data_IF_552854581381
#
_entry.id   IF_552854581381
#
_cell.length_a   1.000
_cell.length_b   1.000
_cell.length_c   1.000
_cell.angle_alpha   90.00
_cell.angle_beta   90.00
_cell.angle_gamma   90.00
#
_symmetry.space_group_name_H-M   'P 1'
#
loop_
_entity.id
_entity.type
_entity.pdbx_description
1 polymer ?
#
# COMPACT_ATOMS: atom_id res chain seq x y z
N UNK A 1 32.26 -23.23 23.01
CA UNK A 1 32.47 -22.74 21.59
C UNK A 1 33.12 -21.50 21.34
N UNK A 2 34.50 -21.80 21.16
CA UNK A 2 36.01 -21.06 21.23
C UNK A 2 36.87 -21.32 20.40
N UNK A 3 36.41 -21.94 19.27
CA UNK A 3 37.87 -22.66 18.17
C UNK A 3 37.85 -22.39 17.13
N UNK A 4 36.93 -21.70 16.64
CA UNK A 4 36.48 -21.57 14.73
C UNK A 4 36.80 -20.20 14.30
N UNK A 5 37.39 -19.16 15.26
CA UNK A 5 37.54 -18.10 14.50
C UNK A 5 39.21 -17.92 14.49
N UNK A 6 39.99 -18.50 14.85
CA UNK A 6 41.09 -18.67 14.79
C UNK A 6 41.84 -19.37 13.28
N UNK A 7 40.87 -20.22 12.59
CA UNK A 7 41.51 -20.63 11.61
C UNK A 7 41.10 -19.88 10.48
N UNK A 8 40.35 -19.15 10.10
CA UNK A 8 40.26 -18.33 8.65
C UNK A 8 41.67 -16.99 8.73
N UNK A 9 42.06 -17.21 9.64
CA UNK A 9 43.09 -15.60 9.88
C UNK A 9 44.05 -16.48 9.52
N UNK A 10 44.77 -17.70 9.94
CA UNK A 10 45.40 -18.25 9.57
C UNK A 10 46.09 -18.83 8.36
N UNK A 11 44.95 -19.45 7.28
CA UNK A 11 44.99 -19.74 5.93
C UNK A 11 44.65 -18.77 5.15
N UNK A 12 44.46 -17.58 4.79
CA UNK A 12 44.89 -16.63 4.22
C UNK A 12 46.27 -15.90 4.27
N UNK A 13 46.39 -16.19 5.76
CA UNK A 13 48.05 -15.72 5.58
C UNK A 13 49.28 -16.68 4.84
N UNK A 14 48.81 -17.51 4.99
CA UNK A 14 49.99 -19.38 4.50
C UNK A 14 49.65 -18.93 2.98
N UNK A 15 48.45 -18.31 3.00
CA UNK A 15 47.88 -18.42 0.83
C UNK A 15 49.09 -17.62 0.39
N UNK A 16 49.24 -16.48 1.42
CA UNK A 16 50.59 -14.91 0.51
C UNK A 16 51.99 -15.45 1.10
N UNK A 17 52.41 -16.46 1.39
CA UNK A 17 53.60 -16.79 2.09
C UNK A 17 54.06 -17.59 1.10
N UNK A 18 53.39 -18.47 0.34
CA UNK A 18 53.74 -19.39 -1.05
C UNK A 18 54.10 -18.85 -2.46
N UNK A 19 54.08 -17.45 -2.41
CA UNK A 19 54.46 -16.63 -3.50
C UNK A 19 55.95 -15.78 -3.30
N UNK A 20 56.85 -16.17 -2.89
CA UNK A 20 57.83 -16.05 -3.03
C UNK A 20 58.70 -14.68 -3.18
N UNK A 21 57.79 -13.75 -1.76
CA UNK A 21 57.63 -12.51 -2.36
C UNK A 21 58.80 -11.77 -0.90
N UNK A 22 59.13 -10.55 -1.61
CA UNK A 22 60.22 -10.05 -0.20
C UNK A 22 58.81 -9.84 1.57
N UNK A 23 59.78 -10.29 2.36
CA UNK A 23 59.09 -9.95 4.04
C UNK A 23 58.68 -8.77 3.79
N UNK A 24 57.15 -8.23 4.08
CA UNK A 24 56.93 -7.37 4.24
C UNK A 24 56.73 -6.69 5.83
N UNK A 25 57.19 -4.97 5.76
CA UNK A 25 57.82 -5.09 6.83
C UNK A 25 56.93 -4.73 7.80
N UNK A 26 57.17 -4.81 9.39
CA UNK A 26 55.56 -4.97 10.37
C UNK A 26 54.59 -3.55 9.98
N UNK A 27 55.33 -2.73 10.17
CA UNK A 27 54.56 -1.82 9.84
C UNK A 27 52.87 -2.20 8.61
N UNK A 28 53.80 -2.29 7.89
CA UNK A 28 52.39 -2.66 6.56
C UNK A 28 51.87 -4.28 7.12
N UNK A 29 52.17 -4.81 7.50
CA UNK A 29 51.34 -6.12 8.03
C UNK A 29 50.66 -5.70 8.91
N UNK A 30 50.29 -4.74 9.65
CA UNK A 30 49.75 -4.23 10.23
C UNK A 30 48.62 -3.13 9.86
N UNK A 31 49.22 -2.24 8.87
CA UNK A 31 48.37 -1.72 8.26
C UNK A 31 47.30 -2.57 7.02
N UNK A 32 47.75 -3.52 6.32
CA UNK A 32 47.32 -4.35 5.64
C UNK A 32 46.19 -5.01 6.56
N UNK A 33 46.48 -5.51 7.71
CA UNK A 33 45.54 -6.03 8.79
C UNK A 33 44.46 -5.20 8.93
N UNK A 34 44.61 -4.26 9.69
CA UNK A 34 43.71 -3.14 9.94
C UNK A 34 42.70 -3.10 8.46
N UNK A 35 43.23 -2.82 7.03
CA UNK A 35 42.79 -2.94 5.58
C UNK A 35 41.85 -3.43 5.76
N UNK A 36 41.67 -5.15 5.91
CA UNK A 36 41.82 -6.25 5.50
C UNK A 36 40.21 -6.20 6.74
N UNK A 37 40.32 -5.68 8.33
CA UNK A 37 39.65 -5.90 9.02
C UNK A 37 38.21 -4.65 9.11
N UNK A 38 38.80 -3.46 8.55
CA UNK A 38 37.81 -2.04 7.96
C UNK A 38 37.12 -2.55 6.54
N UNK A 39 37.28 -3.80 6.07
CA UNK A 39 36.57 -4.54 4.78
C UNK A 39 35.51 -5.35 5.25
N UNK A 40 36.12 -6.36 5.71
CA UNK A 40 35.18 -7.27 6.33
C UNK A 40 34.58 -7.25 7.02
N UNK A 41 34.39 -6.21 7.77
CA UNK A 41 33.37 -5.79 8.93
C UNK A 41 32.00 -5.55 8.06
N UNK A 42 32.04 -4.57 7.25
CA UNK A 42 30.63 -3.57 6.84
C UNK A 42 30.45 -5.10 6.05
N UNK A 43 31.03 -5.68 5.15
CA UNK A 43 31.08 -7.06 4.42
C UNK A 43 30.17 -7.80 5.15
N UNK A 44 30.60 -8.47 6.46
CA UNK A 44 30.17 -9.39 7.54
C UNK A 44 28.42 -8.81 8.30
N UNK A 45 28.81 -7.24 8.27
CA UNK A 45 27.45 -6.97 9.17
C UNK A 45 26.34 -6.65 7.45
N UNK A 46 27.04 -6.69 6.72
CA UNK A 46 25.80 -6.60 5.06
C UNK A 46 24.96 -8.13 5.24
N UNK A 47 26.24 -9.08 5.08
CA UNK A 47 25.73 -9.83 4.54
C UNK A 47 24.46 -10.32 6.33
N UNK A 48 24.98 -10.11 7.35
CA UNK A 48 24.07 -10.30 8.66
C UNK A 48 22.73 -9.51 8.74
N UNK A 49 23.09 -8.19 8.32
CA UNK A 49 21.47 -7.48 7.69
C UNK A 49 20.66 -8.55 6.56
N UNK A 50 20.88 -8.55 5.47
CA UNK A 50 20.93 -9.34 4.42
C UNK A 50 20.28 -10.35 5.31
N UNK A 51 21.01 -11.56 5.48
CA UNK A 51 20.37 -13.00 5.92
C UNK A 51 18.90 -12.35 7.24
N UNK A 52 19.02 -11.34 8.29
CA UNK A 52 18.21 -11.15 8.92
C UNK A 52 16.93 -11.05 8.11
N UNK A 53 16.96 -9.63 6.99
CA UNK A 53 15.75 -9.93 6.27
C UNK A 53 15.08 -10.64 5.33
N UNK A 54 16.16 -11.45 5.24
CA UNK A 54 15.75 -12.86 4.62
C UNK A 54 15.08 -14.07 5.36
N UNK A 55 15.60 -14.13 6.50
CA UNK A 55 14.71 -15.00 7.62
C UNK A 55 13.35 -14.72 7.80
N UNK A 56 13.34 -13.26 8.72
CA UNK A 56 12.04 -12.22 8.55
C UNK A 56 11.24 -12.03 7.24
N UNK A 57 11.45 -12.24 6.51
CA UNK A 57 10.70 -12.11 5.06
C UNK A 57 9.09 -12.40 5.42
N UNK A 58 8.13 -11.35 5.43
CA UNK A 58 6.69 -12.11 4.93
C UNK A 58 6.44 -12.64 3.75
N UNK A 59 6.22 -14.33 3.94
CA UNK A 59 5.56 -14.60 2.55
C UNK A 59 4.17 -15.42 3.40
N UNK A 60 3.30 -14.44 2.74
CA UNK A 60 1.88 -15.11 2.43
C UNK A 60 1.39 -15.99 1.48
N UNK A 61 0.68 -16.67 1.91
CA UNK A 61 -0.33 -17.62 1.10
C UNK A 61 -0.94 -16.72 0.05
N UNK A 62 -1.21 -17.58 -0.94
CA UNK A 62 -1.83 -16.98 -2.31
C UNK A 62 -3.39 -16.07 -1.86
N UNK A 63 -4.05 -17.36 -0.77
CA UNK A 63 -5.16 -16.63 -0.68
C UNK A 63 -5.50 -17.30 0.95
N UNK A 64 -5.39 -16.04 1.66
CA UNK A 64 -5.70 -16.38 3.16
C UNK A 64 -7.00 -15.55 3.97
N UNK A 65 -8.07 -16.52 4.52
CA UNK A 65 -8.89 -16.23 5.45
C UNK A 65 -8.46 -14.99 6.70
N UNK A 66 -9.52 -13.81 6.34
CA UNK A 66 -9.21 -12.96 7.25
C UNK A 66 -10.53 -13.18 8.18
N UNK A 67 -9.80 -12.85 9.72
CA UNK A 67 -10.76 -12.72 10.90
C UNK A 67 -11.33 -11.77 10.59
N UNK A 68 -12.82 -11.95 10.61
CA UNK A 68 -13.47 -10.52 10.93
C UNK A 68 -13.76 -9.90 12.06
N UNK A 69 -13.31 -8.86 12.46
CA UNK A 69 -13.73 -8.13 13.80
C UNK A 69 -14.98 -7.23 13.93
N UNK A 70 -15.86 -7.82 14.99
CA UNK A 70 -17.01 -7.06 14.98
C UNK A 70 -18.31 -7.41 14.25
N UNK A 71 -18.22 -8.40 13.60
CA UNK A 71 -19.05 -9.23 12.67
C UNK A 71 -20.63 -8.86 12.63
N UNK A 72 -21.25 -7.51 11.75
CA UNK A 72 -22.93 -7.43 11.95
C UNK A 72 -23.69 -8.84 11.45
N UNK A 73 -24.96 -8.69 11.56
CA UNK A 73 -25.84 -9.53 11.84
C UNK A 73 -26.78 -8.70 10.67
N UNK A 74 -26.72 -7.66 10.30
CA UNK A 74 -27.76 -7.11 9.24
C UNK A 74 -27.30 -7.29 8.06
N UNK A 75 -28.21 -8.11 6.75
CA UNK A 75 -28.22 -8.22 5.51
C UNK A 75 -28.74 -7.50 4.93
N UNK A 76 -27.64 -6.96 3.65
CA UNK A 76 -28.13 -5.99 2.53
C UNK A 76 -29.63 -6.17 2.11
N UNK A 77 -30.64 -5.56 2.01
CA UNK A 77 -31.72 -5.45 1.00
C UNK A 77 -31.61 -4.41 -0.48
N UNK A 78 -31.71 -5.64 -1.34
CA UNK A 78 -32.11 -5.57 -2.85
C UNK A 78 -32.46 -3.88 -2.98
N UNK A 79 -32.34 -3.47 -3.67
CA UNK A 79 -33.00 -1.74 -4.12
C UNK A 79 -32.69 -0.57 -3.24
N UNK A 80 -32.28 -0.90 -1.90
CA UNK A 80 -31.76 0.23 -0.98
C UNK A 80 -30.78 0.55 -1.23
N UNK A 81 -30.69 2.11 -1.72
CA UNK A 81 -29.38 2.51 -1.50
C UNK A 81 -28.00 2.34 -0.36
N UNK A 82 -26.83 2.23 -0.76
CA UNK A 82 -25.66 2.00 -0.10
C UNK A 82 -24.84 3.09 -0.08
N UNK A 83 -24.16 3.49 0.86
CA UNK A 83 -22.81 4.54 0.42
C UNK A 83 -21.74 3.55 0.82
N UNK A 84 -20.85 4.14 -0.26
CA UNK A 84 -19.23 3.21 -0.02
C UNK A 84 -18.30 4.69 0.11
N UNK A 85 -17.57 4.20 0.63
CA UNK A 85 -15.66 5.37 0.54
C UNK A 85 -15.12 4.48 0.34
N UNK A 86 -14.11 4.76 -0.89
CA UNK A 86 -12.35 4.64 -0.73
C UNK A 86 -11.31 5.40 -0.50
N UNK A 87 -10.69 5.34 0.71
CA UNK A 87 -9.98 6.58 1.01
C UNK A 87 -8.18 6.19 1.22
N UNK A 88 -7.35 6.17 0.67
CA UNK A 88 -6.05 5.93 0.75
C UNK A 88 -5.46 7.13 1.61
N UNK A 89 -5.07 6.83 3.48
CA UNK A 89 -5.13 7.65 4.37
C UNK A 89 -3.79 7.91 4.46
N UNK A 90 -2.82 7.46 3.75
CA UNK A 90 -1.60 7.83 3.35
C UNK A 90 -0.11 7.66 5.03
N UNK A 91 -1.18 6.91 5.42
CA UNK A 91 -0.68 6.06 6.67
C UNK A 91 -0.34 7.70 8.11
N UNK A 92 -1.65 8.24 7.60
CA UNK A 92 -1.59 9.64 8.48
C UNK A 92 -0.83 10.61 8.46
N UNK A 93 0.50 10.45 7.48
CA UNK A 93 1.59 10.73 7.66
C UNK A 93 2.14 11.99 5.75
N UNK A 94 1.11 12.28 5.19
CA UNK A 94 1.76 12.62 3.87
C UNK A 94 0.60 13.85 3.94
N UNK A 95 0.21 14.66 4.46
CA UNK A 95 -0.40 15.53 5.11
C UNK A 95 -0.13 16.60 3.47
N UNK A 96 -0.74 17.84 3.67
CA UNK A 96 -0.42 19.31 3.18
C UNK A 96 0.89 19.67 3.37
N UNK A 97 1.63 19.19 4.40
CA UNK A 97 2.54 20.03 5.19
C UNK A 97 4.11 18.80 4.57
N UNK A 98 3.80 17.63 3.97
CA UNK A 98 4.25 16.93 4.21
C UNK A 98 5.00 17.08 2.31
N UNK A 99 5.99 16.54 2.12
CA UNK A 99 6.78 15.65 1.21
C UNK A 99 7.21 14.44 0.98
N UNK A 100 7.03 13.65 0.13
CA UNK A 100 8.04 12.05 0.27
C UNK A 100 8.87 11.93 -1.07
N UNK A 101 9.95 11.24 0.25
CA UNK A 101 10.92 10.76 -1.31
C UNK A 101 11.33 10.12 -2.11
N UNK A 102 10.34 9.44 -2.08
CA UNK A 102 9.95 8.29 -3.61
C UNK A 102 9.49 9.44 -4.48
N UNK A 103 8.72 10.55 -4.89
CA UNK A 103 7.85 11.34 -5.29
C UNK A 103 9.04 12.40 -5.68
N UNK A 104 10.35 12.71 -5.29
CA UNK A 104 11.32 13.69 -5.39
C UNK A 104 11.40 14.60 -4.64
N UNK A 105 10.45 14.46 -3.38
CA UNK A 105 10.88 15.06 -2.04
C UNK A 105 11.58 14.72 -0.96
N UNK A 106 11.70 14.79 0.15
CA UNK A 106 13.30 15.13 0.89
C UNK A 106 12.44 14.15 2.06
N UNK A 107 11.03 14.20 2.56
CA UNK A 107 11.22 13.36 3.78
C UNK A 107 10.70 11.83 3.42
N UNK A 108 11.32 10.95 4.38
CA UNK A 108 10.25 9.73 4.41
C UNK A 108 9.61 9.44 5.82
N UNK A 109 9.10 10.61 6.71
CA UNK A 109 8.60 10.39 7.55
C UNK A 109 8.15 11.90 7.88
N UNK A 110 6.92 11.94 8.70
CA UNK A 110 6.58 13.30 8.93
C UNK A 110 7.60 13.80 10.23
N UNK A 111 7.23 15.56 10.27
CA UNK A 111 8.09 15.56 11.21
C UNK A 111 7.84 15.34 13.73
N UNK A 112 6.53 15.03 12.95
CA UNK A 112 6.10 14.63 14.56
C UNK A 112 4.84 13.91 14.68
N UNK A 113 5.29 12.90 16.03
CA UNK A 113 4.05 11.86 16.02
C UNK A 113 2.53 12.80 16.57
N UNK A 114 2.63 14.23 17.11
CA UNK A 114 1.49 14.98 17.47
C UNK A 114 0.57 15.37 16.23
N UNK A 115 1.70 15.16 14.55
CA UNK A 115 1.45 15.75 13.39
C UNK A 115 0.23 14.35 12.80
N UNK A 116 1.06 13.39 13.09
CA UNK A 116 0.37 12.21 12.42
C UNK A 116 -1.08 12.02 13.21
N UNK A 117 -1.10 11.93 14.59
CA UNK A 117 -2.60 12.19 15.33
C UNK A 117 -3.24 13.00 14.84
N UNK A 118 -2.84 13.97 14.83
CA UNK A 118 -3.77 15.43 14.09
C UNK A 118 -4.41 15.04 12.88
N UNK A 119 -3.72 14.53 12.05
CA UNK A 119 -4.47 13.63 10.44
C UNK A 119 -5.03 13.03 10.80
N UNK A 120 -4.83 11.68 11.30
CA UNK A 120 -5.58 10.49 12.06
C UNK A 120 -7.18 11.25 12.12
N UNK A 121 -7.22 12.19 13.45
CA UNK A 121 -8.22 12.74 13.65
C UNK A 121 -8.87 13.15 12.79
N UNK A 122 -8.45 14.64 11.77
CA UNK A 122 -8.63 14.80 10.63
C UNK A 122 -9.52 13.99 9.54
N UNK A 123 -8.89 12.66 9.24
CA UNK A 123 -9.34 11.85 8.47
C UNK A 123 -10.33 10.93 8.85
N UNK A 124 -10.29 10.69 10.36
CA UNK A 124 -11.56 10.47 10.81
C UNK A 124 -13.01 11.54 11.10
N UNK A 125 -12.54 12.32 11.11
CA UNK A 125 -13.95 13.36 10.38
C UNK A 125 -13.95 13.57 9.54
N UNK A 126 -13.67 13.30 8.34
CA UNK A 126 -14.36 13.06 7.37
C UNK A 126 -15.12 11.87 6.78
N UNK A 127 -14.45 10.69 7.22
CA UNK A 127 -15.29 9.32 7.25
C UNK A 127 -16.22 9.49 7.92
N UNK A 128 -16.76 10.17 9.24
CA UNK A 128 -18.05 10.33 10.41
C UNK A 128 -18.57 11.50 9.46
N UNK A 129 -18.28 12.22 9.12
CA UNK A 129 -19.53 13.24 7.91
C UNK A 129 -19.48 12.99 6.88
N UNK A 130 -18.87 11.87 6.40
CA UNK A 130 -19.71 11.30 5.21
C UNK A 130 -20.63 10.01 5.94
N UNK A 131 -20.29 9.35 6.82
CA UNK A 131 -21.28 8.39 7.08
C UNK A 131 -21.74 6.87 6.07
N UNK A 132 -20.74 6.51 5.90
CA UNK A 132 -20.77 5.63 4.79
C UNK A 132 -21.10 4.33 5.60
N UNK A 133 -21.49 3.50 4.67
CA UNK A 133 -22.03 1.84 5.51
C UNK A 133 -20.74 1.04 5.07
N UNK A 134 -19.75 1.21 4.32
CA UNK A 134 -18.78 0.89 3.82
C UNK A 134 -17.89 1.52 3.49
N UNK A 135 -16.28 1.29 4.16
CA UNK A 135 -15.34 1.70 4.13
C UNK A 135 -14.49 0.81 3.25
N UNK A 136 -13.23 1.47 2.15
CA UNK A 136 -12.32 0.68 1.50
C UNK A 136 -10.91 1.85 1.81
N UNK A 137 -10.21 1.32 3.09
CA UNK A 137 -9.10 2.13 3.27
C UNK A 137 -7.86 1.27 2.83
N UNK A 138 -6.70 1.74 2.09
CA UNK A 138 -5.51 1.85 2.06
C UNK A 138 -4.48 2.26 3.03
N UNK A 139 -3.06 2.05 2.97
CA UNK A 139 -2.50 2.39 3.67
C UNK A 139 -2.40 2.75 5.15
N UNK A 140 -3.22 1.54 5.93
CA UNK A 140 -3.43 1.68 7.51
C UNK A 140 -2.12 1.08 8.07
N UNK A 141 -1.20 1.88 8.83
CA UNK A 141 -0.33 1.14 9.52
C UNK A 141 -1.31 0.96 11.03
N UNK A 142 -0.16 -0.42 11.32
CA UNK A 142 -0.37 -0.94 12.89
C UNK A 142 0.80 -0.35 13.51
N UNK A 143 1.89 -1.18 13.00
CA UNK A 143 3.35 -0.71 14.26
C UNK A 143 4.74 -0.30 13.03
N UNK A 144 4.46 0.60 12.49
CA UNK A 144 5.49 1.11 11.22
C UNK A 144 6.15 2.93 12.08
N UNK A 145 7.17 2.71 11.96
CA UNK A 145 8.34 3.96 12.43
C UNK A 145 7.91 5.25 11.84
N UNK A 146 7.69 5.17 10.62
CA UNK A 146 7.17 6.12 9.86
C UNK A 146 5.74 6.84 10.28
N UNK A 147 5.18 6.18 11.07
CA UNK A 147 4.14 6.85 11.42
C UNK A 147 3.79 6.57 13.33
N UNK A 148 5.11 6.46 13.92
CA UNK A 148 5.36 6.88 15.31
C UNK A 148 4.91 5.77 16.02
N UNK A 149 4.50 4.16 15.37
CA UNK A 149 4.07 2.89 16.01
C UNK A 149 2.29 3.58 16.71
N UNK A 150 2.13 4.04 15.73
CA UNK A 150 0.46 4.43 15.95
C UNK A 150 0.10 3.28 15.32
N UNK A 151 -0.97 2.76 16.36
CA UNK A 151 -2.15 1.31 15.71
C UNK A 151 -3.19 2.12 14.86
N UNK A 152 -3.04 2.64 13.64
CA UNK A 152 -4.65 2.95 13.04
C UNK A 152 -5.48 2.41 12.97
N UNK A 153 -5.07 0.42 12.29
CA UNK A 153 -6.50 -0.20 12.48
C UNK A 153 -7.27 -0.16 13.91
N UNK A 154 -6.84 -0.19 15.37
CA UNK A 154 -7.38 -0.11 16.07
C UNK A 154 -8.19 1.19 16.41
N UNK A 155 -7.54 2.59 16.00
CA UNK A 155 -7.94 3.52 15.86
C UNK A 155 -9.46 3.94 14.99
N UNK A 156 -9.59 3.48 13.96
CA UNK A 156 -10.57 3.27 12.77
C UNK A 156 -11.22 2.07 13.60
N UNK A 157 -10.81 1.26 14.34
CA UNK A 157 -12.21 0.24 14.79
C UNK A 157 -12.74 0.91 16.06
N UNK A 158 -12.04 1.53 16.95
CA UNK A 158 -13.33 2.32 17.49
C UNK A 158 -14.13 3.47 17.20
N UNK A 159 -13.89 3.95 15.94
CA UNK A 159 -14.29 5.07 15.61
C UNK A 159 -15.52 4.60 15.26
N UNK A 160 -15.27 3.58 14.25
CA UNK A 160 -16.56 2.30 13.50
C UNK A 160 -16.78 1.42 14.26
N UNK A 161 -17.55 1.26 15.58
CA UNK A 161 -17.49 0.12 16.73
C UNK A 161 -18.55 -0.69 16.28
N UNK A 162 -19.35 -0.09 15.19
CA UNK A 162 -20.64 -0.86 14.60
C UNK A 162 -20.92 -1.64 13.59
N UNK A 163 -19.24 -1.49 12.78
CA UNK A 163 -18.83 -2.20 11.71
C UNK A 163 -17.60 -3.12 11.49
N UNK A 164 -18.42 -4.15 11.26
CA UNK A 164 -17.45 -5.48 10.84
C UNK A 164 -16.22 -4.93 10.05
N UNK A 165 -15.02 -5.42 10.63
CA UNK A 165 -13.90 -4.90 10.24
C UNK A 165 -13.09 -5.56 9.57
N UNK A 166 -12.40 -6.47 8.16
CA UNK A 166 -11.35 -7.19 7.77
C UNK A 166 -9.85 -5.84 7.29
N UNK A 167 -9.08 -6.47 8.19
CA UNK A 167 -7.38 -6.12 7.41
C UNK A 167 -6.59 -7.17 7.03
N UNK A 168 -5.79 -6.88 5.59
CA UNK A 168 -5.07 -7.58 4.93
C UNK A 168 -3.43 -6.87 5.19
N UNK A 169 -2.52 -7.28 5.35
CA UNK A 169 -0.99 -6.71 5.34
C UNK A 169 -0.76 -6.87 3.96
N UNK A 170 -0.09 -5.73 3.52
CA UNK A 170 0.63 -5.69 2.21
C UNK A 170 1.55 -5.02 2.27
N UNK A 171 2.52 -4.44 3.33
CA UNK A 171 3.68 -3.85 3.40
C UNK A 171 4.15 -4.46 5.28
N UNK A 172 4.58 -5.57 5.55
CA UNK A 172 5.15 -6.48 6.66
C UNK A 172 6.53 -6.69 6.76
N UNK A 173 7.82 -5.60 6.81
CA UNK A 173 8.80 -5.28 6.68
C UNK A 173 9.34 -5.17 8.23
N UNK A 174 10.45 -5.64 8.56
CA UNK A 174 11.54 -5.64 9.64
C UNK A 174 12.13 -4.02 9.86
N UNK A 175 12.91 -3.73 8.90
CA UNK A 175 13.49 -2.74 8.18
C UNK A 175 13.65 -2.17 6.97
N UNK A 176 13.03 -0.80 6.30
CA UNK A 176 13.45 -0.82 5.24
C UNK A 176 14.61 0.65 5.26
N UNK A 177 15.52 0.35 4.51
CA UNK A 177 17.06 0.97 5.00
C UNK A 177 17.06 2.02 3.79
N UNK A 178 15.81 2.61 3.18
CA UNK A 178 15.77 3.84 2.61
C UNK A 178 15.04 5.17 3.06
N UNK A 179 15.27 6.53 2.74
CA UNK A 179 16.82 6.66 2.56
C UNK A 179 18.00 6.39 2.70
N UNK A 180 19.36 5.92 2.42
CA UNK A 180 20.15 5.88 2.56
C UNK A 180 20.94 6.94 3.26
N UNK A 181 20.10 7.58 4.90
CA UNK A 181 19.95 8.74 5.55
C UNK A 181 19.96 8.58 6.92
N UNK A 182 20.90 8.56 7.58
CA UNK A 182 20.71 8.20 9.42
C UNK A 182 20.02 9.20 9.62
N UNK A 183 18.44 8.76 10.51
CA UNK A 183 17.19 9.27 11.39
C UNK A 183 16.40 9.99 9.75
N UNK A 184 16.57 9.19 9.13
CA UNK A 184 15.42 9.66 7.49
C UNK A 184 15.11 8.01 7.15
N UNK A 185 15.73 7.43 7.48
CA UNK A 185 15.41 5.80 6.98
C UNK A 185 13.66 5.33 7.33
N UNK A 186 13.15 4.75 6.47
CA UNK A 186 11.67 4.16 6.98
C UNK A 186 11.35 3.92 7.37
N UNK A 187 12.39 2.70 7.89
CA UNK A 187 12.58 1.24 9.12
C UNK A 187 11.19 0.59 9.65
N UNK A 188 11.15 0.24 10.24
CA UNK A 188 9.96 -1.08 10.34
C UNK A 188 8.95 -0.35 9.86
N UNK A 189 8.35 -1.47 9.22
CA UNK A 189 6.91 -1.17 8.51
C UNK A 189 5.75 -2.30 8.99
N UNK A 190 4.69 -2.31 9.28
CA UNK A 190 3.66 -3.28 9.34
C UNK A 190 2.65 -2.59 9.14
N UNK A 191 2.01 -2.17 7.58
CA UNK A 191 0.84 -1.66 7.19
C UNK A 191 -0.31 -2.73 6.03
N UNK A 192 -1.42 -2.61 6.01
CA UNK A 192 -2.20 -3.26 4.82
C UNK A 192 -3.15 -2.43 4.57
N UNK A 193 -4.35 -3.22 4.10
CA UNK A 193 -5.66 -2.44 3.88
C UNK A 193 -6.63 -2.95 4.54
N UNK A 194 -7.69 -1.80 4.37
CA UNK A 194 -9.01 -2.24 5.40
C UNK A 194 -10.13 -2.26 4.76
N UNK A 195 -10.84 -3.43 5.26
CA UNK A 195 -12.42 -2.64 4.41
C UNK A 195 -13.52 -3.15 6.11
N UNK A 196 -14.38 -1.87 6.31
CA UNK A 196 -15.32 -2.18 6.97
C UNK A 196 -16.69 -1.98 6.56
N UNK A 197 -17.47 -2.58 6.99
CA UNK A 197 -18.96 -2.73 7.02
C UNK A 197 -19.93 -2.83 7.74
N UNK A 198 -21.05 -2.37 7.49
CA UNK A 198 -22.33 -2.17 8.29
C UNK A 198 -23.45 -3.32 8.15
N UNK A 199 -22.75 -3.85 7.64
CA UNK A 199 -23.25 -4.98 6.85
C UNK A 199 -22.83 -6.43 7.32
N UNK A 200 -23.52 -7.59 7.38
CA UNK A 200 -22.53 -9.17 7.56
C UNK A 200 -22.12 -9.18 6.52
N UNK A 201 -20.84 -9.64 7.15
CA UNK A 201 -19.62 -10.19 5.95
C UNK A 201 -19.40 -11.60 6.54
N UNK A 202 -20.05 -12.40 5.26
CA UNK A 202 -19.60 -13.86 5.29
C UNK A 202 -18.66 -14.69 5.44
N UNK A 203 -17.57 -14.10 4.98
CA UNK A 203 -16.32 -14.09 4.49
C UNK A 203 -15.65 -13.14 4.24
N UNK A 204 -14.19 -13.24 4.64
CA UNK A 204 -13.29 -12.51 3.75
C UNK A 204 -12.08 -12.76 3.87
N UNK A 205 -11.42 -12.36 2.43
CA UNK A 205 -10.18 -13.28 2.37
C UNK A 205 -9.00 -12.07 2.18
N UNK A 206 -8.00 -12.41 2.28
CA UNK A 206 -6.42 -12.10 1.77
C UNK A 206 -6.23 -12.68 0.19
N UNK A 207 -5.98 -11.99 -0.63
CA UNK A 207 -5.60 -12.71 -2.12
C UNK A 207 -3.81 -11.47 -2.26
N UNK A 208 -3.27 -12.71 -2.08
CA UNK A 208 -2.08 -12.36 -2.49
C UNK A 208 -2.01 -11.84 -4.22
N UNK A 209 -1.39 -10.40 -5.04
CA UNK A 209 -1.36 -9.91 -6.17
C UNK A 209 0.29 -11.21 -6.91
N UNK A 210 0.02 -11.27 -7.66
CA UNK A 210 1.25 -11.76 -8.18
C UNK A 210 2.33 -10.58 -8.57
N UNK A 211 3.87 -11.04 -8.70
CA UNK A 211 4.41 -9.94 -9.38
C UNK A 211 5.23 -9.97 -7.77
N UNK A 212 6.61 -9.64 -7.65
CA UNK A 212 7.26 -9.53 -6.70
C UNK A 212 8.65 -8.62 -7.15
N UNK A 213 9.72 -7.58 -6.39
CA UNK A 213 10.30 -6.98 -6.59
C UNK A 213 11.61 -8.17 -6.71
N UNK A 214 13.08 -7.95 -7.57
CA UNK A 214 13.64 -9.48 -7.80
C UNK A 214 14.73 -8.68 -6.31
N UNK A 215 15.25 -10.28 -5.76
CA UNK A 215 15.96 -10.49 -4.88
C UNK A 215 17.34 -9.19 -4.95
N UNK A 216 17.64 -8.75 -3.61
CA UNK A 216 17.49 -8.58 -2.51
C UNK A 216 16.32 -7.22 -2.46
N UNK A 217 15.73 -6.43 -2.75
CA UNK A 217 15.29 -6.08 -3.21
C UNK A 217 13.47 -5.77 -2.55
N UNK A 218 12.86 -7.24 -2.74
CA UNK A 218 11.74 -7.85 -2.03
C UNK A 218 11.71 -8.07 -1.01
N UNK A 219 13.11 -8.30 -0.05
CA UNK A 219 13.12 -8.17 1.30
C UNK A 219 12.42 -7.47 2.31
N UNK A 220 12.56 -6.23 1.32
CA UNK A 220 12.23 -5.23 2.24
C UNK A 220 11.32 -3.97 1.19
N UNK A 221 10.11 -4.41 0.86
CA UNK A 221 9.54 -4.28 -0.34
C UNK A 221 7.90 -4.96 0.09
N UNK A 222 7.12 -4.55 -0.27
CA UNK A 222 5.40 -4.61 -0.59
C UNK A 222 5.23 -6.24 -1.19
N UNK A 223 3.83 -6.56 0.13
CA UNK A 223 3.44 -7.92 -0.80
C UNK A 223 1.80 -7.41 -0.86
N UNK A 224 1.60 -6.60 -2.11
CA UNK A 224 0.43 -6.22 -2.31
C UNK A 224 -0.37 -7.28 -2.76
N UNK A 225 -2.01 -6.94 -1.59
CA UNK A 225 -3.16 -7.87 -1.82
C UNK A 225 -4.37 -7.48 -2.00
N UNK A 226 -5.17 -7.71 -2.34
CA UNK A 226 -6.62 -7.82 -2.01
C UNK A 226 -7.48 -8.22 -1.13
N UNK A 227 -8.22 -7.45 -0.25
CA UNK A 227 -9.38 -7.84 0.74
C UNK A 227 -10.68 -8.01 0.05
N UNK A 228 -11.28 -9.44 -0.56
CA UNK A 228 -12.09 -9.91 -0.67
C UNK A 228 -13.29 -10.14 -0.16
N UNK A 229 -14.06 -9.24 0.35
CA UNK A 229 -15.29 -9.81 1.32
C UNK A 229 -16.72 -9.77 0.68
N UNK A 230 -17.07 -10.84 1.11
CA UNK A 230 -18.68 -11.45 0.51
C UNK A 230 -19.76 -11.18 1.99
N UNK A 231 -20.72 -10.33 1.22
CA UNK A 231 -21.69 -9.89 1.75
C UNK A 231 -23.16 -10.17 1.63
N UNK A 232 -23.54 -11.09 2.08
CA UNK A 232 -24.75 -11.79 1.60
C UNK A 232 -26.38 -11.39 2.11
N UNK A 233 -27.18 -11.10 0.71
CA UNK A 233 -28.21 -10.36 0.12
C UNK A 233 -29.23 -10.68 0.94
N UNK A 234 -30.04 -10.44 1.66
CA UNK A 234 -31.31 -11.14 1.52
C UNK A 234 -32.59 -11.34 0.33
N UNK A 235 -32.82 -13.17 0.97
CA UNK A 235 -33.98 -13.30 -0.08
C UNK A 235 -33.17 -13.71 -1.06
N UNK A 236 -31.95 -14.22 -1.18
CA UNK A 236 -31.32 -14.54 -2.28
C UNK A 236 -29.65 -15.28 -2.24
N UNK A 237 -29.31 -16.21 -2.46
CA UNK A 237 -27.86 -17.04 -2.45
C UNK A 237 -27.18 -15.82 -3.87
N UNK A 238 -26.95 -15.05 -4.13
CA UNK A 238 -26.23 -13.82 -4.48
C UNK A 238 -25.45 -13.18 -3.56
N UNK A 239 -24.21 -12.62 -3.76
CA UNK A 239 -23.81 -11.92 -2.79
C UNK A 239 -23.35 -10.80 -3.70
N UNK A 240 -23.20 -9.42 -2.56
CA UNK A 240 -22.39 -8.63 -2.69
C UNK A 240 -20.63 -8.50 -2.30
N UNK A 241 -20.15 -8.62 -3.59
CA UNK A 241 -18.53 -8.65 -3.60
C UNK A 241 -18.13 -7.49 -3.45
N UNK A 242 -17.25 -7.13 -2.78
CA UNK A 242 -16.30 -5.58 -2.55
C UNK A 242 -14.49 -6.22 -2.48
N UNK A 243 -14.37 -5.92 -3.30
CA UNK A 243 -13.09 -6.06 -3.84
C UNK A 243 -12.34 -4.65 -3.23
N UNK A 244 -11.44 -4.57 -2.07
CA UNK A 244 -10.51 -3.73 -1.86
C UNK A 244 -9.16 -3.73 -2.41
N UNK A 245 -8.48 -3.06 -3.08
CA UNK A 245 -7.05 -2.75 -2.93
C UNK A 245 -6.11 -1.63 -3.41
N UNK A 246 -4.78 -1.67 -3.16
CA UNK A 246 -3.98 -1.24 -3.30
C UNK A 246 -2.87 -1.12 -4.66
N UNK A 247 -2.76 -0.42 -5.84
CA UNK A 247 -1.62 -1.68 -6.69
C UNK A 247 -0.67 -0.72 -6.67
N UNK A 248 0.26 -1.93 -7.56
CA UNK A 248 2.08 -0.88 -7.58
C UNK A 248 1.93 -0.03 -8.00
N UNK A 249 2.64 0.98 -7.72
CA UNK A 249 3.23 2.51 -8.08
C UNK A 249 4.29 2.31 -8.71
N UNK A 250 5.78 2.16 -7.68
CA UNK A 250 6.71 2.39 -8.82
C UNK A 250 7.29 0.87 -9.08
N UNK A 251 6.64 0.23 -9.97
CA UNK A 251 7.38 -0.66 -10.64
C UNK A 251 7.75 -0.46 -12.64
N UNK A 252 7.91 -1.48 -12.62
CA UNK A 252 8.22 -1.18 -14.33
C UNK A 252 6.91 -1.31 -15.86
N UNK A 253 5.90 -1.35 -14.68
CA UNK A 253 4.94 -2.06 -15.54
C UNK A 253 4.48 -3.35 -15.14
N UNK A 254 5.34 -4.62 -15.32
CA UNK A 254 5.05 -5.96 -15.60
C UNK A 254 4.26 -6.28 -14.30
N UNK A 255 4.33 -5.61 -12.84
CA UNK A 255 3.95 -6.39 -11.83
C UNK A 255 2.67 -5.47 -11.62
N UNK A 256 1.82 -4.36 -12.28
CA UNK A 256 0.63 -3.65 -12.42
C UNK A 256 -0.10 -4.81 -13.82
N UNK A 257 0.41 -4.74 -14.17
CA UNK A 257 0.24 -5.79 -15.80
C UNK A 257 -0.67 -7.40 -15.00
N UNK A 258 0.19 -7.80 -14.36
CA UNK A 258 -0.31 -9.31 -13.73
C UNK A 258 -1.08 -8.85 -12.73
N UNK A 259 -1.18 -7.80 -11.45
CA UNK A 259 -2.11 -7.49 -10.67
C UNK A 259 -3.74 -7.32 -11.52
N UNK A 260 -3.58 -6.17 -12.30
CA UNK A 260 -4.97 -6.13 -12.83
C UNK A 260 -4.99 -7.20 -13.69
N UNK A 261 -4.47 -7.86 -14.33
CA UNK A 261 -4.81 -9.50 -14.79
C UNK A 261 -5.28 -10.02 -13.88
N UNK A 262 -4.82 -10.65 -12.46
CA UNK A 262 -5.50 -11.08 -11.68
C UNK A 262 -7.13 -10.18 -11.03
N UNK A 263 -6.92 -9.17 -11.20
CA UNK A 263 -8.02 -8.55 -10.30
C UNK A 263 -9.37 -8.76 -11.58
N UNK A 264 -9.01 -8.80 -13.01
CA UNK A 264 -9.95 -8.83 -13.96
C UNK A 264 -10.59 -10.25 -14.01
N UNK A 265 -9.82 -11.46 -13.79
CA UNK A 265 -9.71 -12.81 -13.45
C UNK A 265 -11.04 -12.78 -12.32
N UNK A 266 -10.80 -12.24 -10.93
CA UNK A 266 -11.61 -12.12 -9.88
C UNK A 266 -12.58 -11.81 -10.75
N UNK A 267 -13.40 -10.37 -11.05
CA UNK A 267 -14.10 -9.68 -11.49
C UNK A 267 -15.03 -10.53 -12.36
N UNK A 268 -14.61 -10.98 -13.39
CA UNK A 268 -14.96 -11.82 -14.59
C UNK A 268 -15.50 -13.54 -13.66
N UNK A 269 -14.89 -13.86 -12.85
CA UNK A 269 -15.38 -15.49 -12.15
C UNK A 269 -17.12 -14.45 -11.08
N UNK A 270 -16.74 -13.69 -10.71
CA UNK A 270 -17.80 -13.12 -9.50
C UNK A 270 -19.34 -12.81 -10.23
N UNK A 271 -19.05 -12.40 -11.76
CA UNK A 271 -19.80 -12.24 -12.30
C UNK A 271 -20.67 -12.91 -12.90
N UNK A 272 -19.84 -14.05 -13.42
CA UNK A 272 -20.02 -15.21 -14.41
C UNK A 272 -21.26 -15.92 -12.86
N UNK A 273 -20.85 -15.73 -11.55
CA UNK A 273 -21.48 -16.75 -10.70
C UNK A 273 -23.03 -15.77 -10.36
N UNK A 274 -23.05 -14.28 -10.94
CA UNK A 274 -24.38 -13.71 -10.71
C UNK A 274 -23.65 -12.90 -9.87
N UNK A 275 -22.92 -12.33 -8.87
CA UNK A 275 -22.62 -11.97 -7.99
C UNK A 275 -22.96 -10.28 -8.62
N UNK A 276 -22.74 -9.36 -7.41
CA UNK A 276 -23.18 -7.85 -7.55
C UNK A 276 -21.22 -7.27 -6.73
N UNK A 277 -20.55 -6.83 -8.21
CA UNK A 277 -19.31 -6.86 -7.68
C UNK A 277 -19.04 -5.46 -7.91
N UNK A 278 -17.95 -4.88 -6.57
CA UNK A 278 -17.74 -3.67 -6.31
C UNK A 278 -16.36 -3.79 -6.14
N UNK A 279 -15.28 -3.14 -6.66
CA UNK A 279 -13.87 -2.57 -6.87
C UNK A 279 -13.80 -1.31 -6.61
N UNK A 280 -12.99 -1.32 -5.68
CA UNK A 280 -12.78 0.27 -4.46
C UNK A 280 -11.16 -0.05 -4.14
N UNK A 281 -10.58 1.24 -4.14
CA UNK A 281 -9.28 1.49 -4.03
C UNK A 281 -8.25 2.37 -4.46
N UNK A 282 -7.31 2.66 -4.63
CA UNK A 282 -5.71 3.26 -4.87
C UNK A 282 -5.39 2.15 -6.09
N UNK A 283 -5.53 2.89 -7.47
CA UNK A 283 -5.13 2.14 -8.53
C UNK A 283 -4.37 2.32 -8.82
N UNK A 284 -2.84 3.27 -8.40
CA UNK A 284 -2.16 3.59 -8.97
C UNK A 284 -1.65 4.15 -10.37
N UNK A 285 -2.82 3.78 -11.28
CA UNK A 285 -3.03 3.97 -12.55
C UNK A 285 -4.28 5.00 -12.78
N UNK A 286 -3.92 6.38 -13.94
CA UNK A 286 -4.96 7.08 -14.01
C UNK A 286 -6.41 6.49 -15.04
N UNK A 287 -7.30 7.06 -14.63
CA UNK A 287 -8.46 6.39 -15.34
C UNK A 287 -8.85 6.71 -16.62
N UNK A 288 -8.97 5.85 -17.77
CA UNK A 288 -9.25 6.59 -19.07
C UNK A 288 -10.43 7.73 -19.18
N UNK A 289 -9.69 8.47 -20.21
CA UNK A 289 -10.30 9.85 -20.12
C UNK A 289 -9.98 10.71 -19.19
N UNK A 290 -9.04 10.54 -18.14
CA UNK A 290 -8.88 11.40 -16.93
C UNK A 290 -7.65 12.47 -17.47
N UNK A 291 -6.37 11.81 -17.96
CA UNK A 291 -5.46 12.50 -18.87
C UNK A 291 -5.72 13.32 -19.76
N UNK A 292 -6.47 14.09 -20.02
CA UNK A 292 -6.94 14.95 -20.61
C UNK A 292 -7.11 16.19 -19.59
N UNK A 293 -7.75 15.71 -18.55
CA UNK A 293 -8.21 16.86 -17.33
C UNK A 293 -7.26 16.86 -16.36
N UNK A 294 -6.15 16.11 -16.05
CA UNK A 294 -5.52 16.06 -15.37
C UNK A 294 -4.27 15.71 -15.85
N UNK A 295 -3.61 16.36 -16.90
CA UNK A 295 -2.22 15.83 -17.31
C UNK A 295 -0.91 16.11 -16.82
N UNK A 296 -0.19 14.91 -17.22
CA UNK A 296 1.27 14.93 -16.45
C UNK A 296 1.87 15.87 -17.27
N UNK A 297 2.48 16.87 -16.38
CA UNK A 297 3.49 18.03 -16.69
C UNK A 297 5.04 17.49 -16.23
N UNK A 298 5.03 16.76 -15.47
CA UNK A 298 6.20 16.62 -14.45
C UNK A 298 6.42 15.06 -14.76
N UNK A 299 7.81 14.56 -16.11
CA UNK A 299 7.77 13.30 -15.54
C UNK A 299 9.48 12.81 -15.33
N UNK A 300 9.94 13.87 -14.31
CA UNK A 300 10.93 13.67 -13.64
C UNK A 300 11.23 13.16 -12.57
N UNK A 301 9.31 12.64 -11.85
CA UNK A 301 8.69 11.92 -10.83
C UNK A 301 8.37 10.64 -10.97
N UNK A 302 7.24 10.50 -9.92
CA UNK A 302 6.36 9.38 -10.28
C UNK A 302 5.40 10.00 -11.57
N UNK A 303 4.79 8.52 -12.07
CA UNK A 303 3.90 9.39 -13.18
C UNK A 303 2.98 8.32 -13.20
N UNK A 304 1.54 8.31 -12.70
CA UNK A 304 0.67 7.47 -13.20
C UNK A 304 0.36 6.94 -14.06
N UNK A 305 0.65 5.38 -15.22
CA UNK A 305 0.32 5.01 -16.18
C UNK A 305 -1.13 5.11 -15.85
N UNK A 306 -1.63 4.88 -17.52
CA UNK A 306 -3.12 5.18 -17.59
C UNK A 306 -3.92 3.28 -18.08
N UNK A 307 -4.74 3.25 -17.33
CA UNK A 307 -5.09 1.94 -17.15
C UNK A 307 -5.62 1.59 -18.56
N UNK A 308 -5.32 0.69 -18.82
CA UNK A 308 -5.75 0.67 -20.86
C UNK A 308 -6.93 0.55 -20.75
N UNK A 309 -7.66 0.98 -22.27
CA UNK A 309 -9.38 0.79 -22.11
C UNK A 309 -9.95 -0.38 -22.73
N UNK A 310 -8.62 -1.38 -23.15
CA UNK A 310 -9.19 -2.64 -23.29
C UNK A 310 -9.64 -3.62 -21.79
N UNK A 311 -8.78 -2.90 -20.54
CA UNK A 311 -8.82 -3.88 -19.54
C UNK A 311 -10.22 -4.32 -19.09
N UNK A 312 -11.65 -2.98 -19.02
CA UNK A 312 -12.60 -3.74 -18.67
C UNK A 312 -13.63 -5.03 -18.81
N UNK A 313 -13.52 -5.56 -17.74
CA UNK A 313 -14.32 -7.08 -18.65
C UNK A 313 -15.86 -6.70 -19.15
N UNK A 314 -16.41 -7.16 -20.65
CA UNK A 314 -17.72 -6.87 -20.37
C UNK A 314 -19.19 -6.75 -19.42
N UNK A 315 -19.89 -5.92 -19.01
CA UNK A 315 -20.53 -5.34 -18.14
C UNK A 315 -19.69 -5.13 -16.74
N UNK A 316 -19.17 -4.60 -17.12
CA UNK A 316 -18.22 -3.58 -16.27
C UNK A 316 -18.31 -2.10 -16.33
N UNK A 317 -17.96 -1.11 -15.38
CA UNK A 317 -17.91 -0.02 -15.69
C UNK A 317 -17.15 1.46 -14.30
N UNK A 318 -16.57 1.96 -15.19
CA UNK A 318 -16.05 2.88 -14.35
C UNK A 318 -16.81 3.77 -13.39
N UNK A 319 -16.60 3.81 -11.93
CA UNK A 319 -17.33 4.63 -11.54
C UNK A 319 -16.48 5.80 -10.57
N UNK A 320 -16.38 7.20 -11.41
CA UNK A 320 -15.01 7.82 -10.78
C UNK A 320 -15.79 9.34 -10.95
N UNK A 321 -15.07 9.93 -10.37
CA UNK A 321 -15.61 12.12 -10.72
C UNK A 321 -14.39 12.46 -11.07
N UNK A 322 -14.85 12.71 -12.67
CA UNK A 322 -13.83 13.44 -13.36
C UNK A 322 -13.56 15.44 -13.21
N UNK A 323 -13.99 15.25 -12.24
CA UNK A 323 -14.15 16.92 -11.71
C UNK A 323 -13.28 17.15 -10.66
N UNK A 324 -12.45 16.04 -10.08
CA UNK A 324 -12.05 16.98 -8.76
C UNK A 324 -10.77 15.91 -9.03
N UNK A 325 -8.91 16.28 -8.63
CA UNK A 325 -7.90 15.35 -8.30
C UNK A 325 -8.27 14.28 -7.43
N UNK A 326 -7.83 12.96 -7.10
CA UNK A 326 -8.17 11.89 -5.83
C UNK A 326 -6.77 12.23 -5.60
N UNK A 327 -5.50 12.39 -6.14
CA UNK A 327 -4.01 12.11 -5.37
C UNK A 327 -3.38 13.49 -6.00
N UNK A 328 -2.43 14.20 -5.11
CA UNK A 328 -1.28 14.93 -5.45
C UNK A 328 0.04 14.25 -5.38
N UNK A 329 1.18 14.29 -6.74
CA UNK A 329 2.56 14.14 -6.41
C UNK A 329 2.54 15.05 -4.86
N UNK A 330 3.99 14.43 -4.38
CA UNK A 330 4.35 14.63 -3.24
C UNK A 330 5.86 15.01 -3.08
N UNK A 331 6.57 15.51 -3.96
CA UNK A 331 7.33 16.27 -4.73
C UNK A 331 8.29 18.11 -3.37
N UNK A 332 6.66 18.20 -2.71
CA UNK A 332 6.90 19.30 -2.11
C UNK A 332 5.52 19.38 -1.24
N UNK A 333 5.53 20.15 -0.28
CA UNK A 333 4.30 21.10 0.50
C UNK A 333 3.05 20.96 -0.15
N UNK A 334 2.06 20.95 -0.08
CA UNK A 334 0.66 21.12 -1.00
C UNK A 334 0.66 22.68 -1.06
N UNK A 335 0.26 23.26 -1.92
CA UNK A 335 0.23 24.77 -2.19
C UNK A 335 -1.04 24.88 -3.10
N UNK A 336 -2.41 24.96 -2.70
CA UNK A 336 -3.21 25.05 -3.78
C UNK A 336 -3.65 26.32 -4.84
N UNK A 337 -2.16 27.17 -4.77
CA UNK A 337 -2.01 28.36 -5.34
C UNK A 337 -0.71 28.20 -6.53
N UNK A 338 -0.17 26.95 -6.36
CA UNK A 338 1.20 26.98 -7.14
C UNK A 338 0.70 25.55 -8.54
N UNK A 339 0.72 26.57 -9.72
CA UNK A 339 0.04 25.85 -11.39
C UNK A 339 0.84 24.88 -11.43
N UNK A 340 2.41 24.21 -10.43
CA UNK A 340 3.16 23.07 -10.74
C UNK A 340 2.85 21.84 -9.95
N UNK A 341 1.49 21.89 -9.26
CA UNK A 341 1.48 20.45 -8.74
C UNK A 341 0.52 19.74 -9.61
N UNK A 342 1.31 19.04 -9.31
CA UNK A 342 1.11 17.43 -10.78
C UNK A 342 -0.12 16.57 -9.67
N UNK A 343 -1.40 16.47 -10.20
CA UNK A 343 -2.67 15.60 -9.74
C UNK A 343 -2.61 14.49 -10.67
N UNK A 344 -3.89 13.50 -9.97
CA UNK A 344 -4.00 12.58 -10.38
C UNK A 344 -4.88 12.32 -9.87
N UNK A 345 -6.13 11.29 -10.90
CA UNK A 345 -7.12 10.68 -10.44
C UNK A 345 -6.91 9.19 -10.89
N UNK A 346 -6.83 8.36 -9.32
CA UNK A 346 -5.97 7.41 -9.52
C UNK A 346 -6.93 6.06 -8.32
N UNK A 347 -8.04 6.91 -7.77
CA UNK A 347 -8.89 6.51 -6.69
C UNK A 347 -10.38 6.32 -7.47
N UNK A 348 -10.96 5.10 -7.41
CA UNK A 348 -12.31 5.78 -7.66
C UNK A 348 -12.94 3.87 -7.18
N UNK A 349 -13.91 3.72 -8.38
CA UNK A 349 -14.76 1.95 -8.42
C UNK A 349 -14.63 1.72 -9.84
N UNK A 350 -15.00 0.57 -10.02
CA UNK A 350 -15.27 -0.02 -10.56
C UNK A 350 -16.43 -1.26 -10.65
N UNK A 351 -17.47 -1.63 -10.81
CA UNK A 351 -18.75 -1.88 -10.64
C UNK A 351 -19.39 -2.71 -11.96
N UNK A 352 -19.86 -4.06 -11.62
CA UNK A 352 -20.69 -4.78 -12.33
C UNK A 352 -22.04 -4.19 -12.91
N UNK A 353 -22.85 -4.62 -13.98
CA UNK A 353 -23.72 -3.79 -14.76
C UNK A 353 -25.11 -4.29 -13.93
N UNK A 354 -25.12 -4.91 -13.00
CA UNK A 354 -25.99 -5.76 -11.76
C UNK A 354 -26.30 -4.15 -10.95
N UNK A 355 -24.68 -3.33 -10.73
CA UNK A 355 -24.77 -2.90 -9.72
C UNK A 355 -25.09 -0.97 -10.11
N UNK A 356 -26.47 -0.65 -10.03
CA UNK A 356 -26.88 1.04 -9.83
C UNK A 356 -26.06 2.05 -9.60
N UNK A 357 -25.25 2.55 -10.05
CA UNK A 357 -24.48 3.84 -9.73
C UNK A 357 -25.52 5.17 -9.66
N UNK A 358 -25.97 5.60 -8.00
CA UNK A 358 -26.95 6.91 -7.64
C UNK A 358 -25.97 8.24 -7.88
N UNK A 359 -24.56 8.08 -7.08
CA UNK A 359 -23.88 9.21 -7.37
C UNK A 359 -22.61 8.63 -7.41
N UNK A 360 -21.29 9.54 -7.64
CA UNK A 360 -20.21 9.18 -7.32
C UNK A 360 -19.60 10.36 -7.00
N UNK A 361 -18.71 10.84 -6.29
CA UNK A 361 -17.56 11.91 -6.08
C UNK A 361 -16.74 12.18 -5.19
N UNK A 362 -15.48 12.96 -5.73
CA UNK A 362 -14.34 13.22 -4.64
C UNK A 362 -14.46 14.08 -3.74
N UNK A 363 -14.29 13.74 -2.61
CA UNK A 363 -14.34 15.22 -1.21
C UNK A 363 -12.91 15.52 -1.27
N UNK A 364 -12.99 17.10 -2.09
CA UNK A 364 -12.10 17.63 -1.92
C UNK A 364 -11.22 18.39 -0.49
N UNK A 365 -11.11 17.59 0.16
CA UNK A 365 -10.47 18.04 1.13
C UNK A 365 -8.89 18.85 1.53
N UNK A 366 -8.48 19.42 0.04
CA UNK A 366 -7.51 20.44 -0.29
C UNK A 366 -6.25 19.58 0.43
N UNK A 367 -6.06 18.40 0.32
CA UNK A 367 -4.90 17.09 0.75
C UNK A 367 -4.34 17.40 2.30
N UNK A 368 -5.22 18.07 3.15
CA UNK A 368 -4.86 18.37 4.20
C UNK A 368 -4.40 17.74 5.36
N UNK A 369 -5.08 16.60 5.17
CA UNK A 369 -4.55 15.14 5.92
C UNK A 369 -3.86 14.15 5.31
N UNK A 370 -4.11 14.02 3.82
CA UNK A 370 -3.52 12.67 2.91
C UNK A 370 -3.04 13.24 1.89
N UNK A 371 -2.75 13.04 0.98
CA UNK A 371 -1.68 13.19 -0.34
C UNK A 371 -3.13 12.56 -1.50
N UNK A 372 -3.80 12.08 -0.71
CA UNK A 372 -5.09 11.25 -1.67
C UNK A 372 -6.48 12.38 -1.19
N UNK A 373 -7.41 12.50 -1.55
CA UNK A 373 -9.01 12.57 -1.36
C UNK A 373 -9.94 11.21 -1.30
N UNK A 374 -10.80 11.56 -0.55
CA UNK A 374 -11.38 10.45 -0.25
C UNK A 374 -12.54 10.09 -1.76
N UNK A 375 -12.96 8.89 -2.25
CA UNK A 375 -13.87 9.24 -3.25
C UNK A 375 -15.36 8.03 -2.69
N UNK A 376 -16.15 8.98 -2.79
CA UNK A 376 -17.32 8.23 -2.71
C UNK A 376 -18.67 7.66 -3.30
N UNK A 377 -19.28 6.48 -3.26
CA UNK A 377 -20.04 6.45 -4.14
C UNK A 377 -21.57 5.71 -3.66
N UNK A 378 -22.94 6.20 -4.13
CA UNK A 378 -24.13 5.71 -3.70
C UNK A 378 -24.69 4.74 -4.78
N UNK A 379 -24.89 3.60 -4.56
CA UNK A 379 -25.18 2.86 -5.42
C UNK A 379 -26.91 1.91 -4.62
N UNK A 380 -27.12 1.12 -5.70
CA UNK A 380 -28.19 -0.11 -4.99
C UNK A 380 -27.65 -1.00 -6.21
N UNK A 381 -28.15 -2.52 -5.57
CA UNK A 381 -28.10 -3.36 -6.15
C UNK A 381 -29.65 -3.77 -6.93
N UNK A 382 -29.64 -3.76 -8.17
CA UNK A 382 -30.82 -4.18 -9.27
C UNK A 382 -30.96 -6.04 -8.79
N UNK A 383 -32.03 -5.89 -9.23
CA UNK A 383 -33.26 -7.28 -8.51
C UNK A 383 -32.50 -8.28 -9.25
#
# INVERSE_FOLDING_TARGET
MKANYFFISATLYDIMIVSGGIPMKPFLKKSLTILIILILIPITLGIAFITTLAVTEYRPDEVENIQIHTNQSTKINLSTPIKIMTFNIGYASLSKTEDFVMDGGQKSRPDSKSLVVSNLDGILSIVAAYGADIHMFQEIDIASDRSFQINQLSIIQQQLPNQSTSYAPNFRVLFVPFPFSIGNMIGKVESGIVTTSSFDVAESSRIQLPGEFAWPVRLANLKRSLIVSRLPIQGTTRELVLINGHLSAYDDGSMREQEMSKLKEIMTTEQQLGNYVIVGGDFNQTFPNAEGIFPITDTSNYVAPVIPATFLPLGFTYAIDLTMPTCRLLNQPYNPLDPSTQYYLIDGFIVSNNVEIIEVSTVNHQFEFSDHNPVTMSFRLLP
#
